data_IF_010216698484
#
_entry.id   IF_010216698484
#
_cell.length_a   1.000
_cell.length_b   1.000
_cell.length_c   1.000
_cell.angle_alpha   90.00
_cell.angle_beta   90.00
_cell.angle_gamma   90.00
#
_symmetry.space_group_name_H-M   'P 1'
#
loop_
_entity.id
_entity.type
_entity.pdbx_description
1 polymer ?
#
# COMPACT_ATOMS: atom_id res chain seq x y z
N UNK A 1 -58.42 -41.25 22.35
CA UNK A 1 -58.15 -39.56 21.67
C UNK A 1 -57.09 -39.13 22.03
N UNK A 2 -56.63 -38.28 21.08
CA UNK A 2 -55.53 -37.28 22.16
C UNK A 2 -54.29 -37.92 21.07
N UNK A 3 -53.37 -37.54 20.27
CA UNK A 3 -51.91 -37.31 19.54
C UNK A 3 -51.78 -35.57 19.99
N UNK A 4 -50.95 -35.19 21.38
CA UNK A 4 -50.59 -34.13 21.06
C UNK A 4 -49.36 -34.08 20.17
N UNK A 5 -49.26 -32.46 19.24
CA UNK A 5 -48.27 -32.75 18.27
C UNK A 5 -46.97 -32.48 19.35
N UNK A 6 -45.78 -32.84 18.84
CA UNK A 6 -44.62 -31.94 18.89
C UNK A 6 -43.88 -31.65 17.95
N UNK A 7 -44.04 -30.27 17.72
CA UNK A 7 -42.99 -29.17 16.96
C UNK A 7 -41.64 -29.73 16.85
N UNK A 8 -41.53 -30.81 15.82
CA UNK A 8 -39.99 -30.93 15.31
C UNK A 8 -39.31 -29.87 14.01
N UNK A 9 -38.89 -28.82 15.48
CA UNK A 9 -37.97 -27.40 15.03
C UNK A 9 -37.26 -28.32 14.34
N UNK A 10 -37.03 -28.07 13.09
CA UNK A 10 -35.98 -28.16 12.49
C UNK A 10 -35.19 -26.81 12.40
N UNK A 11 -33.73 -27.61 13.37
CA UNK A 11 -32.43 -26.67 13.40
C UNK A 11 -32.05 -26.88 12.13
N UNK A 12 -32.28 -26.05 11.46
CA UNK A 12 -31.09 -25.58 9.96
C UNK A 12 -29.80 -25.03 10.75
N UNK A 13 -29.09 -26.38 10.66
CA UNK A 13 -27.68 -26.93 11.27
C UNK A 13 -27.36 -26.34 9.51
N UNK A 14 -26.94 -24.72 10.32
CA UNK A 14 -25.76 -24.06 8.88
C UNK A 14 -24.10 -24.79 9.34
N UNK A 15 -23.81 -25.66 8.40
CA UNK A 15 -22.55 -26.78 8.49
C UNK A 15 -22.09 -25.52 7.92
N UNK A 16 -21.16 -24.88 8.93
CA UNK A 16 -20.06 -24.29 8.63
C UNK A 16 -19.33 -25.13 7.54
N UNK A 17 -18.89 -24.69 6.11
CA UNK A 17 -18.08 -25.48 5.29
C UNK A 17 -16.77 -26.08 6.03
N UNK A 18 -16.76 -27.19 6.87
CA UNK A 18 -15.46 -27.55 7.21
C UNK A 18 -14.25 -27.04 6.30
N UNK A 19 -13.06 -26.34 6.48
CA UNK A 19 -11.93 -26.03 5.89
C UNK A 19 -11.33 -27.43 5.08
N UNK A 20 -11.83 -27.78 4.15
CA UNK A 20 -12.02 -28.73 3.47
C UNK A 20 -9.74 -28.66 3.10
N UNK A 21 -9.27 -29.15 3.74
CA UNK A 21 -8.18 -28.98 3.46
C UNK A 21 -7.75 -29.96 2.18
N UNK A 22 -7.78 -28.46 1.30
CA UNK A 22 -7.48 -28.58 -0.05
C UNK A 22 -6.12 -29.57 -0.28
N UNK A 23 -6.00 -30.52 -0.30
CA UNK A 23 -5.03 -31.62 -0.45
C UNK A 23 -3.94 -30.62 -2.11
N UNK A 24 -2.89 -30.29 -1.51
CA UNK A 24 -2.33 -29.40 -2.17
C UNK A 24 -1.48 -30.28 -3.35
N UNK A 25 -1.76 -29.77 -4.46
CA UNK A 25 -1.89 -29.86 -5.77
C UNK A 25 -0.37 -30.77 -6.27
N UNK A 26 0.47 -31.22 -6.26
CA UNK A 26 1.71 -31.77 -6.45
C UNK A 26 2.59 -30.75 -6.92
N UNK A 27 1.70 -29.76 -7.87
CA UNK A 27 2.31 -28.49 -8.47
C UNK A 27 2.59 -27.48 -7.21
N UNK A 28 1.54 -27.27 -6.83
CA UNK A 28 1.69 -26.24 -5.54
C UNK A 28 2.26 -26.38 -4.77
N UNK A 29 3.12 -28.02 -4.03
CA UNK A 29 4.02 -28.46 -3.53
C UNK A 29 5.41 -28.11 -4.03
N UNK A 30 5.70 -28.21 -5.13
CA UNK A 30 6.82 -27.95 -5.07
C UNK A 30 7.08 -25.99 -5.91
N UNK A 31 6.29 -25.63 -6.23
CA UNK A 31 6.19 -24.21 -6.46
C UNK A 31 6.03 -23.06 -4.64
N UNK A 32 5.31 -24.19 -3.74
CA UNK A 32 5.68 -23.44 -2.87
C UNK A 32 6.61 -23.93 -1.80
N UNK A 33 7.71 -24.97 -2.39
CA UNK A 33 8.63 -25.07 -1.37
C UNK A 33 10.12 -24.43 -1.93
N UNK A 34 10.48 -24.97 -3.69
CA UNK A 34 11.34 -24.01 -3.60
C UNK A 34 11.46 -23.16 -4.26
N UNK A 35 10.38 -22.53 -5.08
CA UNK A 35 10.01 -20.78 -5.53
C UNK A 35 9.56 -19.90 -5.16
N UNK A 36 8.79 -20.32 -4.02
CA UNK A 36 8.28 -19.24 -2.92
C UNK A 36 9.94 -18.32 -2.07
N UNK A 37 10.70 -19.31 -1.30
CA UNK A 37 11.89 -18.68 -0.83
C UNK A 37 12.76 -17.55 -1.54
N UNK A 38 12.86 -18.57 -3.27
CA UNK A 38 13.87 -17.12 -3.98
C UNK A 38 12.79 -15.98 -4.12
N UNK A 39 11.54 -16.48 -4.79
CA UNK A 39 10.71 -15.36 -4.82
C UNK A 39 11.06 -14.62 -4.00
N UNK A 40 10.55 -14.81 -2.69
CA UNK A 40 10.81 -13.92 -1.14
C UNK A 40 12.02 -12.37 -1.70
N UNK A 41 13.22 -13.51 -1.69
CA UNK A 41 14.76 -12.89 -1.27
C UNK A 41 14.63 -11.92 -2.66
N UNK A 42 14.24 -12.18 -4.13
CA UNK A 42 14.51 -11.57 -5.01
C UNK A 42 13.62 -10.21 -5.24
N UNK A 43 12.41 -10.53 -4.68
CA UNK A 43 11.32 -9.44 -4.72
C UNK A 43 11.72 -8.22 -3.33
N UNK A 44 12.52 -8.31 -2.07
CA UNK A 44 13.27 -8.01 -1.21
C UNK A 44 15.00 -7.47 -1.79
N UNK A 45 15.20 -8.09 -2.79
CA UNK A 45 16.60 -7.58 -2.90
C UNK A 45 16.27 -6.05 -3.93
N UNK A 46 15.18 -6.76 -5.05
CA UNK A 46 14.93 -5.23 -5.84
C UNK A 46 14.31 -4.65 -4.95
N UNK A 47 13.41 -4.44 -4.69
CA UNK A 47 12.77 -3.72 -3.36
C UNK A 47 13.72 -2.95 -2.65
N UNK A 48 14.77 -3.27 -1.84
CA UNK A 48 16.01 -3.01 -1.46
C UNK A 48 16.92 -1.84 -2.37
N UNK A 49 17.30 -2.21 -4.02
CA UNK A 49 17.58 -1.51 -4.74
C UNK A 49 16.98 -0.17 -5.00
N UNK A 50 15.38 -0.47 -5.10
CA UNK A 50 14.57 0.74 -5.50
C UNK A 50 14.75 1.33 -4.56
N UNK A 51 14.66 1.25 -3.19
CA UNK A 51 14.29 2.05 -1.94
C UNK A 51 15.97 2.94 -2.10
N UNK A 52 17.25 2.39 -2.22
CA UNK A 52 18.41 2.58 -2.46
C UNK A 52 18.34 4.11 -3.50
N UNK A 53 18.26 3.54 -4.60
CA UNK A 53 18.00 4.32 -5.64
C UNK A 53 17.00 5.41 -5.76
N UNK A 54 15.51 5.29 -4.97
CA UNK A 54 14.59 6.45 -4.73
C UNK A 54 15.52 7.25 -3.87
N UNK A 55 15.80 6.85 -2.55
CA UNK A 55 16.38 7.45 -1.63
C UNK A 55 17.50 8.37 -1.83
N UNK A 56 18.33 7.94 -3.12
CA UNK A 56 19.64 9.36 -3.68
C UNK A 56 18.72 9.96 -4.56
N UNK A 57 17.74 9.49 -4.94
CA UNK A 57 16.94 10.90 -6.29
C UNK A 57 16.10 11.82 -5.35
N UNK A 58 15.63 11.10 -4.30
CA UNK A 58 15.28 12.12 -3.19
C UNK A 58 15.75 13.29 -2.51
N UNK A 59 17.08 12.57 -2.16
CA UNK A 59 18.24 13.90 -1.48
C UNK A 59 18.99 14.76 -2.50
N UNK A 60 18.54 14.49 -4.00
CA UNK A 60 19.09 15.61 -5.00
C UNK A 60 17.74 16.73 -5.46
N UNK A 61 16.41 15.72 -5.15
CA UNK A 61 15.29 16.54 -5.05
C UNK A 61 15.23 17.69 -4.09
N UNK A 62 15.56 17.32 -3.11
CA UNK A 62 15.31 18.18 -1.72
C UNK A 62 15.88 19.21 -1.79
N UNK A 63 17.41 19.53 -2.44
CA UNK A 63 18.35 20.16 -2.14
C UNK A 63 17.98 21.53 -3.60
N UNK A 64 16.89 20.73 -4.64
CA UNK A 64 16.56 21.84 -5.87
C UNK A 64 15.54 22.54 -5.09
N UNK A 65 14.84 21.31 -4.49
CA UNK A 65 13.40 22.13 -3.69
C UNK A 65 13.37 23.45 -2.58
N UNK A 66 14.80 23.07 -2.29
CA UNK A 66 15.32 24.37 -1.22
C UNK A 66 15.51 25.69 -2.21
N UNK A 67 16.36 25.27 -3.11
CA UNK A 67 16.58 26.58 -4.19
C UNK A 67 15.26 27.13 -4.63
N UNK A 68 14.61 26.53 -4.58
CA UNK A 68 13.26 27.11 -5.38
C UNK A 68 12.31 27.70 -4.78
N UNK A 69 12.29 26.95 -3.53
CA UNK A 69 11.79 28.02 -2.54
C UNK A 69 11.76 29.37 -2.20
N UNK A 70 13.92 29.00 -2.03
CA UNK A 70 13.80 30.52 -1.79
C UNK A 70 13.76 31.80 -2.78
N UNK A 71 14.38 31.06 -4.05
CA UNK A 71 13.92 31.97 -5.71
C UNK A 71 12.05 32.40 -4.99
N UNK A 72 11.47 31.36 -4.95
CA UNK A 72 9.60 31.56 -4.92
C UNK A 72 9.76 33.27 -3.95
N UNK A 73 10.31 32.75 -2.90
CA UNK A 73 10.09 33.82 -1.52
C UNK A 73 10.60 35.13 -1.71
N UNK A 74 11.67 34.85 -2.59
CA UNK A 74 12.70 36.39 -2.73
C UNK A 74 11.18 36.91 -4.50
N UNK A 75 10.73 36.39 -5.32
CA UNK A 75 10.15 37.04 -6.16
C UNK A 75 8.79 37.62 -5.53
N UNK A 76 8.20 36.87 -4.85
CA UNK A 76 6.81 36.92 -3.91
C UNK A 76 7.24 38.21 -3.33
N UNK A 77 8.44 38.25 -2.49
CA UNK A 77 8.81 39.93 -1.65
C UNK A 77 9.15 41.02 -3.01
N UNK A 78 10.05 40.29 -4.15
CA UNK A 78 9.96 42.00 -5.04
C UNK A 78 9.09 42.29 -5.79
N UNK A 79 7.95 41.12 -6.16
CA UNK A 79 6.21 41.32 -6.51
C UNK A 79 5.52 42.48 -5.37
N UNK A 80 5.40 41.89 -4.29
CA UNK A 80 4.74 43.49 -3.25
C UNK A 80 5.58 44.05 -2.81
N UNK A 81 7.18 44.20 -3.22
CA UNK A 81 7.53 46.05 -3.02
C UNK A 81 7.01 46.55 -4.13
N UNK A 82 6.91 45.68 -5.59
CA UNK A 82 6.82 46.88 -6.51
C UNK A 82 4.95 47.09 -6.68
N UNK A 83 4.51 46.27 -6.10
CA UNK A 83 2.84 46.49 -6.07
C UNK A 83 2.74 47.97 -5.07
N UNK A 84 3.26 47.45 -3.72
CA UNK A 84 3.27 48.75 -3.03
C UNK A 84 3.57 49.86 -3.27
N UNK A 85 4.63 49.83 -4.28
CA UNK A 85 5.33 51.21 -4.34
C UNK A 85 4.70 51.62 -6.11
N UNK A 86 3.44 50.71 -6.73
CA UNK A 86 2.93 51.41 -7.38
C UNK A 86 1.95 51.65 -6.97
N UNK A 87 1.40 51.40 -5.74
CA UNK A 87 0.06 52.38 -4.86
C UNK A 87 0.35 53.35 -4.32
N UNK A 88 1.30 53.45 -4.29
CA UNK A 88 1.79 54.66 -3.61
C UNK A 88 2.62 56.23 -4.63
N UNK A 89 2.07 55.46 -5.70
CA UNK A 89 2.43 56.63 -6.61
C UNK A 89 0.84 57.04 -7.33
#
# INVERSE_FOLDING_TARGET
MFRLGVLQRSLIQRGYSSAATKQPSPTSRFYGTFSRPIAKTLLLAVFTYQLTYWSWAKLEADDIRASDQETISRLEGQVRSLAEASKSA
#
